data_IF_312948198874
#
_entry.id   IF_312948198874
#
_cell.length_a   1.000
_cell.length_b   1.000
_cell.length_c   1.000
_cell.angle_alpha   90.00
_cell.angle_beta   90.00
_cell.angle_gamma   90.00
#
_symmetry.space_group_name_H-M   'P 1'
#
loop_
_entity.id
_entity.type
_entity.pdbx_description
1 polymer ?
#
# COMPACT_ATOMS: atom_id res chain seq x y z
N UNK A 1 -16.79 -8.09 10.08
CA UNK A 1 -16.15 -6.52 9.82
C UNK A 1 -16.06 -6.23 8.32
N UNK A 2 -16.90 -5.29 7.86
CA UNK A 2 -16.80 -4.75 6.47
C UNK A 2 -15.02 -3.85 6.47
N UNK A 3 -14.27 -4.73 5.51
CA UNK A 3 -13.20 -3.55 5.31
C UNK A 3 -13.61 -2.60 4.28
N UNK A 4 -12.79 -1.65 4.70
CA UNK A 4 -12.96 -0.28 3.70
C UNK A 4 -12.70 -0.81 2.30
N UNK A 5 -13.74 -0.12 1.64
CA UNK A 5 -12.96 -0.30 0.08
C UNK A 5 -12.60 0.84 -0.77
N UNK A 6 -11.96 0.26 -1.36
CA UNK A 6 -10.77 1.61 -1.87
C UNK A 6 -11.50 1.82 -3.34
N UNK A 7 -11.58 3.10 -3.78
CA UNK A 7 -11.52 3.13 -5.39
C UNK A 7 -10.45 3.73 -5.78
N UNK A 8 -10.51 3.37 -7.29
CA UNK A 8 -9.04 4.20 -7.99
C UNK A 8 -8.62 5.58 -7.49
N UNK A 9 -9.53 6.47 -7.40
CA UNK A 9 -10.00 7.87 -7.93
C UNK A 9 -9.54 8.06 -6.27
N UNK A 10 -9.79 7.40 -4.98
CA UNK A 10 -9.41 7.82 -3.67
C UNK A 10 -8.05 7.13 -3.69
N UNK A 11 -7.49 6.17 -4.08
CA UNK A 11 -6.27 5.99 -3.95
C UNK A 11 -5.10 7.25 -4.56
N UNK A 12 -5.64 7.68 -6.05
CA UNK A 12 -4.87 8.69 -6.80
C UNK A 12 -4.95 10.16 -5.93
N UNK A 13 -6.26 9.97 -5.30
CA UNK A 13 -6.25 10.95 -4.26
C UNK A 13 -5.40 11.39 -2.78
N UNK A 14 -4.72 10.16 -2.62
CA UNK A 14 -3.47 10.31 -1.96
C UNK A 14 -2.18 11.18 -2.19
N UNK A 15 -2.32 11.49 -3.77
CA UNK A 15 -1.01 12.36 -3.85
C UNK A 15 -0.03 10.94 -4.52
N UNK A 16 1.50 11.22 -4.60
CA UNK A 16 2.14 10.29 -5.30
C UNK A 16 3.12 9.59 -4.22
N UNK A 17 2.77 9.11 -3.15
CA UNK A 17 3.10 8.35 -2.12
C UNK A 17 1.78 8.16 -1.13
N UNK A 18 1.95 6.79 -0.22
CA UNK A 18 0.75 6.59 0.57
C UNK A 18 1.36 6.06 1.94
N UNK A 19 0.88 5.97 2.77
CA UNK A 19 1.08 5.02 3.71
C UNK A 19 1.23 3.71 3.86
N UNK A 20 2.01 2.80 4.17
CA UNK A 20 2.41 1.82 4.43
C UNK A 20 1.40 0.66 4.83
N UNK A 21 0.67 0.95 5.81
CA UNK A 21 -0.45 0.40 6.52
C UNK A 21 -2.20 0.76 5.29
N UNK A 22 -1.63 1.99 4.95
CA UNK A 22 -2.60 2.15 3.93
C UNK A 22 -2.78 1.88 2.76
N UNK A 23 -1.22 1.31 2.15
CA UNK A 23 -1.43 0.39 0.98
C UNK A 23 -1.94 -1.00 1.00
N UNK A 24 -1.76 -2.00 2.87
CA UNK A 24 -1.72 -2.67 3.16
C UNK A 24 -3.75 -2.93 3.28
N UNK A 25 -4.01 -1.99 3.39
CA UNK A 25 -5.52 -2.08 3.19
C UNK A 25 -6.69 -1.66 2.18
N UNK A 26 -5.54 -1.43 0.96
CA UNK A 26 -6.18 -1.31 -0.28
C UNK A 26 -5.83 -2.54 -0.91
N UNK A 27 -4.76 -3.11 -0.71
CA UNK A 27 -4.30 -5.00 -0.84
C UNK A 27 -5.21 -5.80 -0.32
N UNK A 28 -5.92 -5.10 0.52
CA UNK A 28 -7.12 -5.95 1.36
C UNK A 28 -6.06 -7.07 2.38
N UNK A 29 -5.02 -6.76 2.81
CA UNK A 29 -4.36 -7.04 3.79
C UNK A 29 -4.30 -6.68 5.04
N UNK A 30 -4.09 -7.60 6.04
CA UNK A 30 -4.34 -7.07 7.59
C UNK A 30 -3.11 -6.68 8.07
N UNK A 31 -2.49 -5.30 8.61
CA UNK A 31 -1.11 -5.35 9.42
C UNK A 31 -0.08 -6.14 9.59
N UNK A 32 -0.66 -7.45 10.35
CA UNK A 32 0.38 -8.10 10.53
C UNK A 32 0.76 -9.45 9.31
N UNK A 33 0.03 -9.52 8.43
CA UNK A 33 0.60 -10.16 7.27
C UNK A 33 1.01 -9.01 6.17
N UNK A 34 1.12 -7.85 6.24
CA UNK A 34 1.90 -6.53 5.56
C UNK A 34 2.82 -6.75 6.17
N UNK A 35 2.95 -6.63 7.81
CA UNK A 35 4.25 -6.62 8.72
C UNK A 35 5.54 -7.60 7.95
N UNK A 36 4.88 -9.05 8.07
CA UNK A 36 5.45 -10.34 7.25
C UNK A 36 6.11 -10.26 6.39
N UNK A 37 5.45 -9.73 5.15
CA UNK A 37 5.50 -9.88 3.97
C UNK A 37 7.09 -8.33 3.98
N UNK A 38 7.30 -7.50 4.70
CA UNK A 38 7.60 -6.71 4.36
C UNK A 38 8.94 -7.10 4.87
N UNK A 39 9.17 -7.65 6.19
CA UNK A 39 10.60 -8.59 6.94
C UNK A 39 10.94 -9.65 6.01
N UNK A 40 9.86 -10.09 5.35
CA UNK A 40 10.25 -10.68 4.39
C UNK A 40 11.05 -10.73 3.07
N UNK A 41 10.59 -9.24 2.61
CA UNK A 41 11.35 -8.38 1.52
C UNK A 41 10.24 -9.27 0.24
N UNK A 42 9.18 -9.82 0.91
CA UNK A 42 8.01 -9.86 0.11
C UNK A 42 6.79 -9.24 -0.85
N UNK A 43 6.46 -7.86 -0.10
CA UNK A 43 6.14 -7.35 -0.06
C UNK A 43 5.63 -6.36 -1.56
N UNK A 44 4.58 -6.52 -2.34
CA UNK A 44 4.48 -6.71 -3.42
C UNK A 44 4.92 -5.25 -4.16
N UNK A 45 4.72 -4.37 -3.64
CA UNK A 45 4.86 -3.36 -3.91
C UNK A 45 6.34 -2.01 -3.08
N UNK A 46 7.33 -1.49 -3.93
CA UNK A 46 8.42 -0.69 -3.62
C UNK A 46 8.04 -0.09 -1.96
N UNK A 47 8.65 -0.29 -0.87
CA UNK A 47 8.62 0.44 -0.02
C UNK A 47 10.00 2.02 0.26
N UNK A 48 9.34 2.30 0.58
CA UNK A 48 10.14 3.64 1.09
C UNK A 48 10.51 4.01 2.61
N UNK A 49 11.58 3.67 2.72
CA UNK A 49 11.88 4.22 4.34
C UNK A 49 12.41 5.74 4.22
N UNK A 50 11.64 6.14 5.42
CA UNK A 50 11.95 7.97 5.39
C UNK A 50 12.10 7.99 6.94
N UNK A 51 13.15 7.68 7.48
CA UNK A 51 13.19 7.75 8.93
C UNK A 51 12.22 6.26 9.94
N UNK A 52 11.56 6.95 10.17
CA UNK A 52 10.26 5.90 11.19
C UNK A 52 9.60 6.27 10.54
N UNK A 53 9.15 6.68 9.26
CA UNK A 53 7.56 6.81 8.50
C UNK A 53 7.90 5.80 6.79
N UNK A 54 7.22 4.71 7.11
CA UNK A 54 7.13 3.89 5.54
C UNK A 54 6.03 4.48 4.44
N UNK A 55 6.33 4.80 3.66
CA UNK A 55 5.78 5.21 2.67
C UNK A 55 5.77 4.05 1.23
N UNK A 56 4.87 3.91 0.34
CA UNK A 56 4.47 3.31 -0.75
C UNK A 56 4.46 4.15 -2.02
N UNK A 57 4.70 3.84 -3.30
CA UNK A 57 4.22 4.75 -4.50
C UNK A 57 3.40 4.44 -5.09
N UNK A 58 2.50 5.57 -5.04
CA UNK A 58 1.02 5.76 -5.57
C UNK A 58 1.07 4.81 -7.53
N UNK A 59 1.72 5.19 -7.78
CA UNK A 59 2.36 5.26 -9.26
C UNK A 59 2.18 3.41 -9.01
N UNK A 60 3.10 3.00 -8.24
CA UNK A 60 3.79 1.43 -8.23
C UNK A 60 2.53 0.51 -7.74
N UNK A 61 1.69 1.46 -6.97
CA UNK A 61 0.12 0.61 -6.41
C UNK A 61 -0.63 0.71 -7.38
N UNK A 62 -1.21 1.67 -8.60
CA UNK A 62 -1.77 1.48 -9.29
C UNK A 62 -1.68 0.72 -10.49
N UNK A 63 -0.18 0.17 -10.70
CA UNK A 63 -0.04 -0.61 -11.38
C UNK A 63 0.27 -1.27 -11.27
N UNK A 64 0.32 -2.45 -10.00
CA UNK A 64 -0.14 -3.55 -9.18
C UNK A 64 -1.20 -4.02 -9.10
N UNK A 65 -2.40 -3.06 -9.29
CA UNK A 65 -3.71 -3.40 -9.21
C UNK A 65 -4.41 -3.56 -10.82
N UNK A 66 -3.73 -3.14 -11.82
CA UNK A 66 -4.12 -3.05 -13.19
C UNK A 66 -4.74 -1.88 -13.14
N UNK A 67 -4.73 -0.87 -12.58
CA UNK A 67 -5.22 0.43 -12.87
C UNK A 67 -4.69 1.71 -13.33
N UNK A 68 -3.32 1.32 -14.17
CA UNK A 68 -2.64 2.65 -14.80
C UNK A 68 -3.36 2.99 -15.92
#
# INVERSE_FOLDING_TARGET
MDRKKWTIDEIRAHGATIGFETAAEVLGIGKSLAYELARAGQFPIRRIQLGRRVVVSVPELLKFLGAD
#
